data_IF_081412100586
#
_entry.id   IF_081412100586
#
_cell.length_a   1.000
_cell.length_b   1.000
_cell.length_c   1.000
_cell.angle_alpha   90.00
_cell.angle_beta   90.00
_cell.angle_gamma   90.00
#
_symmetry.space_group_name_H-M   'P 1'
#
loop_
_entity.id
_entity.type
_entity.pdbx_description
1 polymer ?
#
# COMPACT_ATOMS: atom_id res chain seq x y z
N UNK A 1 -7.94 3.34 -7.03
CA UNK A 1 -8.35 2.19 -5.72
C UNK A 1 -6.86 3.13 -4.91
N UNK A 2 -7.53 3.97 -3.96
CA UNK A 2 -5.95 4.64 -2.80
C UNK A 2 -5.29 4.27 -2.03
N UNK A 3 -4.21 4.20 -2.12
CA UNK A 3 -3.00 3.82 -1.21
C UNK A 3 -2.84 4.65 -0.16
N UNK A 4 -2.90 5.25 0.93
CA UNK A 4 -2.04 6.53 1.92
C UNK A 4 -0.91 5.02 2.43
N UNK A 5 0.01 6.11 3.02
CA UNK A 5 1.32 6.09 3.48
C UNK A 5 1.46 6.63 4.41
N UNK A 6 1.54 6.71 5.69
CA UNK A 6 1.62 7.70 6.38
C UNK A 6 3.11 7.49 6.80
N UNK A 7 3.88 8.47 7.17
CA UNK A 7 5.74 8.53 7.62
C UNK A 7 5.51 9.20 9.01
N UNK A 8 6.04 8.62 9.71
CA UNK A 8 6.20 9.54 11.27
C UNK A 8 7.47 10.26 11.20
N UNK A 9 8.00 11.37 11.36
CA UNK A 9 9.08 12.38 11.11
C UNK A 9 9.36 13.01 12.14
N UNK A 10 10.53 13.14 12.94
CA UNK A 10 11.46 13.67 14.01
C UNK A 10 11.32 15.63 13.34
N UNK A 11 11.07 16.13 14.06
CA UNK A 11 10.76 17.62 13.86
C UNK A 11 9.93 18.22 13.13
N UNK A 12 10.27 19.38 12.77
CA UNK A 12 9.06 20.08 11.90
C UNK A 12 9.96 19.79 10.27
N UNK A 13 9.03 19.25 9.38
CA UNK A 13 9.27 19.36 7.99
C UNK A 13 8.67 20.35 7.34
N UNK A 14 9.13 21.37 6.30
CA UNK A 14 8.76 22.19 5.35
C UNK A 14 8.09 21.75 4.24
N UNK A 15 7.38 22.58 3.31
CA UNK A 15 6.93 22.00 2.43
C UNK A 15 7.93 22.03 1.34
N UNK A 16 8.50 23.31 1.11
CA UNK A 16 9.24 23.64 0.72
C UNK A 16 10.31 22.52 0.66
N UNK A 17 10.92 22.33 1.59
CA UNK A 17 12.27 21.22 2.07
C UNK A 17 11.53 19.82 1.02
N UNK A 18 9.77 19.53 1.22
CA UNK A 18 10.11 18.17 0.68
C UNK A 18 9.68 18.14 -1.13
N UNK A 19 9.16 19.78 -1.58
CA UNK A 19 9.33 19.77 -3.03
C UNK A 19 10.44 19.86 -3.56
N UNK A 20 11.15 20.64 -2.79
CA UNK A 20 12.83 20.75 -3.41
C UNK A 20 13.03 18.79 -3.48
N UNK A 21 13.32 17.89 -2.27
CA UNK A 21 13.75 16.83 -2.36
C UNK A 21 13.04 16.02 -3.88
N UNK A 22 12.10 16.46 -3.60
CA UNK A 22 10.61 15.83 -5.18
C UNK A 22 11.37 16.32 -6.56
N UNK A 23 11.35 17.34 -6.28
CA UNK A 23 12.28 17.96 -7.65
C UNK A 23 13.45 17.24 -7.98
N UNK A 24 14.23 17.32 -6.94
CA UNK A 24 15.87 16.97 -6.91
C UNK A 24 16.12 15.56 -7.14
N UNK A 25 15.45 14.89 -6.83
CA UNK A 25 15.86 13.32 -6.28
C UNK A 25 14.90 12.40 -7.82
N UNK A 26 13.36 12.94 -7.64
CA UNK A 26 12.59 11.80 -8.43
C UNK A 26 12.20 12.70 -9.65
N UNK A 27 12.09 14.16 -9.60
CA UNK A 27 11.89 14.54 -11.24
C UNK A 27 13.05 14.70 -11.89
N UNK A 28 14.37 14.35 -11.42
CA UNK A 28 15.18 14.56 -11.95
C UNK A 28 16.22 13.28 -12.86
N UNK A 29 15.52 12.12 -12.19
CA UNK A 29 15.61 10.68 -12.54
C UNK A 29 15.72 10.35 -13.64
N UNK A 30 16.75 9.96 -14.11
CA UNK A 30 16.86 9.74 -15.61
C UNK A 30 17.24 7.94 -15.54
N UNK A 31 16.98 7.13 -16.16
CA UNK A 31 17.59 6.16 -16.80
C UNK A 31 18.47 5.93 -17.32
N UNK A 32 19.66 4.68 -17.38
CA UNK A 32 20.79 4.58 -18.28
C UNK A 32 20.42 5.00 -19.72
N UNK A 33 19.76 4.67 -20.45
CA UNK A 33 19.22 5.57 -21.56
C UNK A 33 18.54 6.98 -21.56
N UNK A 34 18.89 7.25 -20.50
CA UNK A 34 18.35 9.10 -20.66
C UNK A 34 16.64 9.11 -20.16
N UNK A 35 16.44 8.14 -20.30
CA UNK A 35 14.50 8.40 -20.17
C UNK A 35 14.65 8.89 -18.52
N UNK A 36 13.31 10.02 -18.34
CA UNK A 36 12.87 10.08 -16.99
C UNK A 36 11.85 8.80 -16.57
N UNK A 37 12.56 8.32 -15.34
CA UNK A 37 12.31 7.19 -14.55
C UNK A 37 10.39 7.40 -13.84
N UNK A 38 10.42 8.35 -13.62
CA UNK A 38 8.93 8.66 -12.90
C UNK A 38 8.16 9.19 -13.61
N UNK A 39 8.13 9.41 -14.96
CA UNK A 39 7.04 9.68 -15.93
C UNK A 39 5.81 9.43 -15.70
N UNK A 40 5.26 9.03 -15.01
CA UNK A 40 3.70 8.36 -15.03
C UNK A 40 3.14 9.60 -13.65
N UNK A 41 3.97 9.83 -12.68
CA UNK A 41 4.02 10.80 -12.00
C UNK A 41 3.59 12.25 -12.42
N UNK A 42 3.39 12.60 -13.85
CA UNK A 42 3.15 13.83 -14.66
C UNK A 42 1.80 13.57 -15.69
N UNK A 43 1.25 11.96 -15.22
CA UNK A 43 0.46 11.66 -15.96
C UNK A 43 -1.39 11.57 -15.31
N UNK A 44 -1.80 11.21 -16.04
CA UNK A 44 -3.69 10.60 -15.10
C UNK A 44 -4.54 10.03 -16.01
N UNK A 45 -5.50 9.28 -15.72
CA UNK A 45 -5.71 8.42 -16.33
C UNK A 45 -7.05 9.42 -17.05
N UNK A 46 -7.46 9.27 -18.83
CA UNK A 46 -8.08 9.61 -19.37
C UNK A 46 -8.78 8.46 -19.76
N UNK A 47 -10.45 9.01 -20.47
CA UNK A 47 -11.02 7.44 -21.32
C UNK A 47 -11.28 7.94 -22.60
N UNK A 48 -11.21 7.46 -23.82
CA UNK A 48 -11.25 7.78 -25.11
C UNK A 48 -12.08 6.59 -25.79
N UNK A 49 -13.29 6.56 -26.04
CA UNK A 49 -14.22 5.13 -26.27
C UNK A 49 -14.29 4.09 -25.55
N UNK A 50 -14.29 4.23 -24.48
CA UNK A 50 -14.55 3.16 -23.35
C UNK A 50 -13.16 2.35 -23.25
N UNK A 51 -12.03 2.77 -23.45
CA UNK A 51 -10.66 2.62 -23.13
C UNK A 51 -9.99 3.72 -22.41
N UNK A 52 -9.33 3.23 -21.60
CA UNK A 52 -8.26 3.91 -20.85
C UNK A 52 -7.14 4.46 -21.54
N UNK A 53 -6.22 5.66 -20.91
CA UNK A 53 -5.38 6.21 -21.17
C UNK A 53 -4.69 6.86 -20.45
N UNK A 54 -3.42 6.84 -20.32
CA UNK A 54 -2.29 7.62 -19.45
C UNK A 54 -2.61 9.22 -20.92
N UNK A 55 -2.98 10.30 -20.26
CA UNK A 55 -2.83 11.84 -20.36
C UNK A 55 -1.78 12.35 -19.60
N UNK A 56 -0.75 13.17 -20.36
CA UNK A 56 0.25 14.08 -19.35
C UNK A 56 -0.85 15.40 -18.79
N UNK A 57 -0.40 15.05 -17.84
CA UNK A 57 -1.02 16.43 -16.85
C UNK A 57 0.08 17.85 -17.60
N UNK A 58 -0.64 18.30 -18.36
CA UNK A 58 -0.03 19.79 -19.12
C UNK A 58 0.58 20.94 -18.20
N UNK A 59 -0.50 21.16 -17.00
CA UNK A 59 -0.96 22.06 -16.12
C UNK A 59 0.21 21.16 -14.48
N UNK A 60 0.41 20.24 -14.64
CA UNK A 60 1.58 19.72 -13.61
C UNK A 60 2.77 20.48 -12.99
N UNK A 61 2.62 20.86 -11.53
CA UNK A 61 2.95 21.79 -10.76
C UNK A 61 3.13 20.86 -9.28
N UNK A 62 4.19 20.50 -9.03
CA UNK A 62 5.31 19.80 -7.62
C UNK A 62 3.99 20.63 -6.47
N UNK A 63 3.91 22.02 -6.33
CA UNK A 63 2.90 22.85 -5.05
C UNK A 63 1.78 22.05 -5.01
N UNK A 64 0.85 21.96 -6.37
CA UNK A 64 -0.55 21.25 -6.39
C UNK A 64 -0.61 20.01 -5.64
N UNK A 65 0.67 19.22 -6.13
CA UNK A 65 0.90 17.61 -5.10
C UNK A 65 1.16 17.54 -3.93
N UNK A 66 2.08 18.82 -3.55
CA UNK A 66 2.77 18.60 -2.11
C UNK A 66 2.68 19.69 -1.81
N UNK A 67 1.66 19.37 -0.36
CA UNK A 67 1.57 21.03 0.64
C UNK A 67 1.15 20.24 1.92
N UNK A 68 0.77 21.48 2.87
CA UNK A 68 0.44 21.77 4.18
C UNK A 68 -1.05 20.63 3.72
N UNK A 69 -1.48 20.37 5.09
CA UNK A 69 -2.98 19.34 4.90
C UNK A 69 -3.46 20.43 5.91
N UNK A 70 -4.66 21.72 4.68
CA UNK A 70 -5.09 22.66 4.94
C UNK A 70 -6.52 22.49 4.65
N UNK A 71 -7.27 23.42 5.49
CA UNK A 71 -8.38 23.59 5.92
C UNK A 71 -9.39 23.73 4.14
N UNK A 72 -8.25 23.87 3.26
CA UNK A 72 -8.96 24.24 2.27
C UNK A 72 -9.83 22.96 1.35
N UNK A 73 -10.06 21.92 2.01
CA UNK A 73 -10.63 20.81 1.90
C UNK A 73 -11.42 20.46 2.81
N UNK A 74 -12.23 21.52 3.73
CA UNK A 74 -13.18 21.42 4.66
C UNK A 74 -12.54 20.17 6.08
N UNK A 75 -11.36 20.49 6.41
CA UNK A 75 -11.07 19.26 6.98
C UNK A 75 -10.20 20.18 8.13
N UNK A 76 -10.75 20.24 9.21
CA UNK A 76 -10.07 21.63 10.46
C UNK A 76 -9.35 20.09 10.83
N UNK A 77 -7.70 20.41 11.01
CA UNK A 77 -7.07 20.03 12.13
C UNK A 77 -6.70 20.75 13.04
N UNK A 78 -7.59 19.56 14.23
CA UNK A 78 -6.94 19.81 15.61
C UNK A 78 -5.39 20.22 15.90
N UNK A 79 -4.99 21.39 16.13
CA UNK A 79 -3.47 21.80 16.61
C UNK A 79 -3.54 21.69 18.50
N UNK A 80 -2.84 20.32 18.47
CA UNK A 80 -1.86 19.64 18.06
C UNK A 80 -2.67 18.83 17.55
N UNK A 81 -2.18 18.27 16.57
CA UNK A 81 -2.51 16.87 16.18
C UNK A 81 -3.08 15.58 16.53
N UNK A 82 -3.58 14.80 17.18
CA UNK A 82 -3.63 13.30 17.75
C UNK A 82 -3.89 12.06 16.97
N UNK A 83 -3.30 11.27 17.43
CA UNK A 83 -3.59 9.45 17.22
C UNK A 83 -5.47 9.70 16.10
N UNK A 84 -6.02 9.98 17.17
CA UNK A 84 -7.24 10.02 16.78
C UNK A 84 -8.04 10.52 15.58
N UNK A 85 -7.42 11.97 15.72
CA UNK A 85 -7.42 13.05 14.70
C UNK A 85 -6.69 12.58 13.28
N UNK A 86 -5.81 11.67 13.46
CA UNK A 86 -5.05 11.15 11.79
C UNK A 86 -5.44 10.23 11.53
N UNK A 87 -6.47 9.16 12.32
CA UNK A 87 -7.26 8.07 11.76
C UNK A 87 -8.20 8.99 11.15
N UNK A 88 -8.76 9.25 11.66
CA UNK A 88 -10.60 10.39 11.44
C UNK A 88 -9.63 11.26 10.02
N UNK A 89 -8.83 11.75 9.87
CA UNK A 89 -8.22 12.15 8.82
C UNK A 89 -7.81 11.24 7.42
N UNK A 90 -7.20 9.94 7.59
CA UNK A 90 -6.69 8.95 6.75
C UNK A 90 -8.58 8.73 6.24
N UNK A 91 -9.66 7.84 7.30
CA UNK A 91 -10.56 7.39 6.66
C UNK A 91 -10.88 8.90 5.79
N UNK A 92 -10.86 10.19 6.15
CA UNK A 92 -11.66 10.87 4.76
C UNK A 92 -10.98 10.84 3.82
N UNK A 93 -9.40 10.75 3.69
CA UNK A 93 -8.77 10.82 2.61
C UNK A 93 -8.77 9.47 1.48
N UNK A 94 -8.67 8.55 2.16
CA UNK A 94 -9.25 7.46 1.39
C UNK A 94 -10.19 7.29 0.30
N UNK A 95 -11.53 8.04 1.15
CA UNK A 95 -12.71 7.87 0.26
C UNK A 95 -12.60 9.20 -0.47
N UNK A 96 -11.35 9.99 -0.46
CA UNK A 96 -11.67 11.82 -1.10
C UNK A 96 -11.58 11.08 -2.54
N UNK A 97 -12.49 11.86 -4.23
CA UNK A 97 -12.32 11.93 -5.14
C UNK A 97 -10.71 12.49 -5.76
N UNK A 98 -10.30 12.00 -6.63
CA UNK A 98 -9.03 12.80 -7.33
C UNK A 98 -9.55 14.21 -8.08
N UNK A 99 -9.02 14.84 -8.22
CA UNK A 99 -9.05 16.23 -8.60
C UNK A 99 -9.26 15.85 -9.98
N UNK A 100 -10.17 16.24 -10.85
CA UNK A 100 -10.30 16.04 -12.68
C UNK A 100 -8.75 16.58 -13.17
N UNK A 101 -8.46 16.07 -14.10
CA UNK A 101 -7.57 16.20 -15.23
C UNK A 101 -5.67 16.75 -14.09
N UNK A 102 -5.35 15.87 -13.24
CA UNK A 102 -4.31 16.12 -12.60
C UNK A 102 -3.85 14.63 -11.99
N UNK A 103 -2.67 14.58 -12.12
CA UNK A 103 -1.81 13.24 -11.33
C UNK A 103 -2.33 12.85 -10.37
N UNK A 104 -2.63 11.77 -10.48
CA UNK A 104 -3.44 10.81 -9.12
C UNK A 104 -2.29 10.29 -8.11
N UNK A 105 -1.74 11.00 -7.70
CA UNK A 105 -1.07 11.49 -6.26
C UNK A 105 -0.76 12.89 -5.27
N UNK A 106 -0.31 12.61 -4.09
CA UNK A 106 -0.58 14.04 -3.32
C UNK A 106 0.59 13.41 -2.10
N UNK A 107 1.09 14.24 -1.51
CA UNK A 107 1.73 14.17 -0.38
C UNK A 107 1.37 15.44 0.08
N UNK A 108 0.87 14.77 1.81
CA UNK A 108 0.50 16.11 2.75
C UNK A 108 0.95 16.01 3.57
N UNK A 109 1.43 17.37 4.61
CA UNK A 109 2.48 17.78 5.55
C UNK A 109 1.16 17.88 6.70
N UNK A 110 1.54 17.22 7.79
CA UNK A 110 1.06 17.45 9.14
C UNK A 110 1.92 18.01 10.04
N UNK A 111 1.99 19.42 11.06
CA UNK A 111 2.78 19.30 11.62
C UNK A 111 2.69 19.56 12.76
N UNK A 112 3.23 19.25 14.27
CA UNK A 112 2.53 19.17 15.33
C UNK A 112 2.21 18.19 15.60
N UNK A 113 2.40 17.06 15.45
CA UNK A 113 1.74 15.40 15.76
C UNK A 113 2.12 14.90 17.32
N UNK A 114 1.34 14.81 18.11
CA UNK A 114 1.30 14.70 19.55
C UNK A 114 1.74 13.03 19.22
N UNK A 115 2.95 12.53 19.22
CA UNK A 115 3.17 10.52 19.49
C UNK A 115 2.13 10.64 21.10
N UNK A 116 2.36 9.09 20.76
CA UNK A 116 1.15 8.69 22.20
C UNK A 116 2.41 8.45 23.39
N UNK A 117 3.81 8.40 23.47
CA UNK A 117 4.78 9.18 24.34
C UNK A 117 4.80 10.10 25.07
N UNK A 118 4.44 10.71 25.94
CA UNK A 118 4.37 11.90 26.29
C UNK A 118 5.57 12.30 26.39
N UNK A 119 6.95 11.57 26.53
CA UNK A 119 8.15 12.51 26.39
C UNK A 119 8.56 12.68 25.31
N UNK A 120 7.74 12.42 24.18
CA UNK A 120 8.70 12.91 22.81
C UNK A 120 8.18 14.23 22.31
N UNK A 121 9.27 14.91 21.36
CA UNK A 121 8.60 15.77 21.27
C UNK A 121 7.56 15.75 20.10
N UNK A 122 7.24 17.21 19.27
CA UNK A 122 5.99 17.10 18.31
C UNK A 122 6.98 16.51 17.31
N UNK A 123 6.28 15.98 15.89
CA UNK A 123 6.53 15.21 15.27
C UNK A 123 5.92 15.73 13.93
N UNK A 124 6.16 15.48 12.71
CA UNK A 124 5.63 15.87 11.57
C UNK A 124 5.19 14.57 10.78
N UNK A 125 3.97 14.57 10.40
CA UNK A 125 3.25 13.32 9.59
C UNK A 125 2.97 13.97 8.09
N UNK A 126 3.99 13.17 7.51
CA UNK A 126 4.02 12.94 5.84
C UNK A 126 3.15 12.05 5.52
N UNK A 127 1.61 12.13 4.42
CA UNK A 127 1.10 11.17 4.07
C UNK A 127 1.40 11.26 2.34
N UNK A 128 1.69 10.20 2.13
CA UNK A 128 1.48 10.15 0.39
C UNK A 128 0.17 9.46 0.57
N UNK A 129 -0.64 9.80 -0.61
CA UNK A 129 -1.91 9.43 -0.86
C UNK A 129 -1.87 9.16 -2.82
N UNK A 130 -2.14 8.37 -2.99
CA UNK A 130 -1.86 7.72 -4.72
C UNK A 130 -3.15 6.57 -5.21
N UNK A 131 -3.12 7.01 -6.22
CA UNK A 131 -4.01 5.73 -7.01
C UNK A 131 -3.29 4.21 -7.44
N UNK A 132 -3.04 2.78 -6.88
CA UNK A 132 -2.41 2.55 -7.15
C UNK A 132 -2.51 1.71 -8.70
N UNK A 133 -3.22 2.60 -9.71
CA UNK A 133 -2.78 2.76 -10.95
C UNK A 133 -1.52 3.26 -11.46
N UNK A 134 -1.07 4.07 -10.60
CA UNK A 134 0.63 4.14 -11.07
C UNK A 134 1.20 3.75 -10.60
N UNK A 135 1.38 2.77 -9.36
CA UNK A 135 2.49 1.34 -9.03
C UNK A 135 2.39 0.67 -8.01
N UNK A 136 3.20 -0.43 -8.16
CA UNK A 136 2.45 -1.33 -6.45
C UNK A 136 3.27 -0.86 -5.48
N UNK A 137 3.67 -1.96 -4.24
CA UNK A 137 4.24 -1.82 -3.41
C UNK A 137 5.46 -1.32 -3.50
N UNK A 138 6.29 -1.78 -4.08
CA UNK A 138 7.88 -2.00 -4.81
C UNK A 138 8.04 -0.46 -5.77
N UNK A 139 7.30 -0.20 -6.70
CA UNK A 139 7.71 0.81 -6.80
C UNK A 139 7.37 1.90 -5.85
N UNK A 140 6.34 1.92 -4.95
CA UNK A 140 5.91 3.30 -3.70
C UNK A 140 7.61 2.99 -2.89
N UNK A 141 7.74 2.08 -2.40
CA UNK A 141 9.33 2.05 -1.96
C UNK A 141 10.37 2.47 -2.47
N UNK A 142 10.74 1.87 -3.83
CA UNK A 142 11.47 2.99 -4.67
C UNK A 142 11.63 4.14 -4.83
N UNK A 143 10.10 4.92 -5.24
CA UNK A 143 10.23 6.34 -4.65
C UNK A 143 10.08 6.71 -3.44
N UNK A 144 9.81 6.43 -2.01
CA UNK A 144 10.16 6.81 -1.07
C UNK A 144 11.54 6.43 -0.95
N UNK A 145 12.02 5.78 -1.13
CA UNK A 145 13.86 5.80 -1.48
C UNK A 145 13.93 6.87 -1.21
N UNK A 146 14.24 7.43 -2.46
CA UNK A 146 14.68 8.22 -3.50
C UNK A 146 14.02 9.73 -3.12
N UNK A 147 12.93 9.98 -2.49
CA UNK A 147 12.40 10.95 -1.74
C UNK A 147 12.92 11.18 -0.30
N UNK A 148 13.07 10.39 -0.16
CA UNK A 148 14.06 10.28 1.89
C UNK A 148 15.52 10.26 1.34
N UNK A 149 16.36 10.74 0.38
CA UNK A 149 17.72 10.73 0.36
C UNK A 149 18.39 9.11 0.75
N UNK A 150 17.78 8.27 0.06
CA UNK A 150 18.28 6.95 0.39
C UNK A 150 18.46 5.88 1.71
N UNK A 151 17.65 6.68 2.75
CA UNK A 151 17.45 6.36 3.71
C UNK A 151 16.72 4.91 4.29
N UNK A 152 15.99 4.95 3.53
CA UNK A 152 15.41 3.47 3.41
C UNK A 152 16.03 2.11 2.37
N UNK A 153 16.08 1.13 2.46
CA UNK A 153 16.80 0.16 1.72
C UNK A 153 15.35 -0.30 0.98
N UNK A 154 15.52 -0.83 -0.04
CA UNK A 154 14.29 -1.40 -0.68
C UNK A 154 15.06 -2.76 -0.96
N UNK A 155 14.26 -3.97 -0.69
CA UNK A 155 14.64 -5.39 -0.80
C UNK A 155 14.99 -5.64 -2.51
N UNK A 156 15.81 -6.35 -2.43
CA UNK A 156 16.46 -6.64 -3.92
C UNK A 156 15.93 -7.69 -3.90
N UNK A 157 14.70 -7.82 -5.26
CA UNK A 157 14.41 -8.92 -5.61
C UNK A 157 15.36 -10.14 -6.25
N UNK A 158 15.67 -11.28 -6.24
CA UNK A 158 16.29 -11.60 -7.12
C UNK A 158 16.09 -12.12 -8.47
N UNK A 159 16.66 -11.91 -9.35
CA UNK A 159 16.43 -12.43 -10.71
C UNK A 159 16.49 -13.81 -10.71
N UNK A 160 15.58 -14.75 -10.70
CA UNK A 160 15.41 -15.82 -10.51
C UNK A 160 14.81 -15.92 -12.17
N UNK A 161 16.08 -16.34 -13.16
CA UNK A 161 15.73 -16.51 -14.19
C UNK A 161 15.59 -17.97 -15.13
N UNK A 162 14.17 -18.71 -14.33
CA UNK A 162 13.96 -19.53 -14.59
C UNK A 162 13.06 -19.19 -15.91
N UNK A 163 13.29 -19.77 -16.77
CA UNK A 163 12.92 -19.63 -18.65
C UNK A 163 11.51 -20.44 -18.49
N UNK A 164 10.58 -19.58 -18.17
CA UNK A 164 9.60 -20.36 -18.37
C UNK A 164 8.64 -20.33 -19.97
N UNK A 165 9.81 -21.48 -20.78
CA UNK A 165 9.16 -21.90 -21.91
C UNK A 165 7.97 -22.46 -22.44
N UNK A 166 6.86 -21.48 -22.83
CA UNK A 166 5.50 -21.92 -23.35
C UNK A 166 5.89 -23.01 -24.03
N UNK A 167 6.81 -23.15 -25.01
CA UNK A 167 6.93 -24.74 -25.84
C UNK A 167 7.00 -25.42 -24.76
N UNK A 168 7.81 -25.70 -23.58
CA UNK A 168 7.63 -27.20 -22.91
C UNK A 168 6.01 -27.65 -22.47
N UNK A 169 5.19 -26.64 -22.64
CA UNK A 169 3.96 -27.51 -21.83
C UNK A 169 3.21 -26.43 -23.11
N UNK A 170 2.63 -26.51 -23.87
CA UNK A 170 1.67 -25.59 -24.70
C UNK A 170 0.17 -25.68 -24.48
N UNK A 171 -0.20 -27.29 -24.06
CA UNK A 171 -1.53 -27.06 -22.84
C UNK A 171 -1.40 -25.90 -21.87
N UNK A 172 -0.97 -25.54 -21.39
CA UNK A 172 -1.05 -24.31 -20.83
C UNK A 172 -1.69 -23.05 -21.17
N UNK A 173 -1.57 -22.96 -22.77
CA UNK A 173 -2.08 -21.86 -23.46
C UNK A 173 -3.78 -22.27 -23.09
N UNK A 174 -3.60 -22.97 -23.20
CA UNK A 174 -5.42 -23.41 -23.35
C UNK A 174 -6.02 -23.40 -21.91
N UNK A 175 -5.64 -24.16 -20.84
CA UNK A 175 -5.37 -24.34 -19.20
C UNK A 175 -5.65 -23.17 -18.36
N UNK A 176 -4.58 -22.27 -18.87
CA UNK A 176 -4.73 -21.22 -17.90
C UNK A 176 -5.48 -20.41 -18.27
N UNK A 177 -6.09 -19.98 -18.85
CA UNK A 177 -7.80 -18.91 -18.81
C UNK A 177 -8.83 -20.02 -18.81
N UNK A 178 -9.23 -21.54 -18.89
CA UNK A 178 -10.25 -21.84 -18.09
C UNK A 178 -9.81 -21.96 -16.89
N UNK A 179 -8.48 -22.18 -16.25
CA UNK A 179 -8.69 -22.26 -14.86
C UNK A 179 -8.53 -21.16 -14.24
N UNK A 180 -8.00 -20.19 -14.67
CA UNK A 180 -8.17 -18.70 -14.51
C UNK A 180 -9.86 -17.98 -14.23
N UNK A 181 -10.55 -18.52 -14.99
CA UNK A 181 -11.72 -18.75 -15.31
C UNK A 181 -12.63 -19.28 -14.19
N UNK A 182 -12.16 -20.46 -14.20
CA UNK A 182 -12.78 -21.36 -12.62
C UNK A 182 -12.78 -21.05 -11.78
N UNK A 183 -11.24 -20.17 -11.32
CA UNK A 183 -10.66 -19.81 -10.34
C UNK A 183 -11.56 -17.99 -9.82
N UNK A 184 -11.62 -17.22 -11.00
CA UNK A 184 -11.71 -16.11 -10.98
C UNK A 184 -13.79 -16.71 -10.33
N UNK A 185 -14.19 -17.16 -10.93
CA UNK A 185 -16.04 -17.98 -11.18
C UNK A 185 -15.93 -18.43 -9.55
N UNK A 186 -14.99 -19.58 -8.98
CA UNK A 186 -14.88 -19.75 -7.62
C UNK A 186 -14.56 -18.77 -6.45
N UNK A 187 -13.83 -17.40 -6.79
CA UNK A 187 -14.20 -16.16 -5.76
C UNK A 187 -15.17 -16.08 -5.66
N UNK A 188 -16.00 -15.71 -7.27
CA UNK A 188 -17.49 -14.94 -7.43
C UNK A 188 -18.40 -15.90 -6.60
N UNK A 189 -18.28 -16.93 -6.91
CA UNK A 189 -19.58 -17.95 -6.25
C UNK A 189 -18.93 -18.21 -4.92
N UNK A 190 -18.14 -18.84 -5.05
CA UNK A 190 -17.41 -19.13 -3.52
C UNK A 190 -16.74 -18.48 -2.46
N UNK A 191 -16.38 -17.48 -2.80
CA UNK A 191 -16.55 -15.91 -1.50
C UNK A 191 -17.73 -16.23 -1.00
N UNK A 192 -18.11 -17.28 0.27
CA UNK A 192 -18.68 -16.97 1.16
C UNK A 192 -18.48 -15.46 1.48
N UNK A 193 -18.98 -14.42 1.07
CA UNK A 193 -19.15 -12.94 1.56
C UNK A 193 -19.58 -13.39 3.29
N UNK A 194 -18.57 -13.49 3.94
CA UNK A 194 -18.65 -13.59 5.23
C UNK A 194 -19.52 -12.45 5.15
N UNK A 195 -20.82 -12.57 5.91
CA UNK A 195 -21.41 -11.44 5.97
C UNK A 195 -20.98 -10.06 6.29
N UNK A 196 -20.95 -8.82 5.94
CA UNK A 196 -20.56 -7.66 6.13
C UNK A 196 -20.51 -7.64 7.89
N UNK A 197 -19.31 -7.56 8.28
CA UNK A 197 -19.25 -7.41 9.60
C UNK A 197 -18.90 -6.04 9.53
N UNK A 198 -20.44 -5.09 9.84
CA UNK A 198 -20.53 -3.62 10.22
C UNK A 198 -21.09 -2.90 8.48
N UNK A 199 -21.27 -1.78 8.85
CA UNK A 199 -21.46 -0.96 7.98
C UNK A 199 -20.47 -0.87 7.42
N UNK A 200 -20.91 -0.18 6.05
CA UNK A 200 -20.04 -0.10 4.62
C UNK A 200 -19.01 0.91 4.41
N UNK A 201 -19.19 1.87 5.51
CA UNK A 201 -17.86 2.90 5.98
C UNK A 201 -16.69 2.16 5.81
N UNK A 202 -15.99 2.89 4.68
CA UNK A 202 -14.88 2.95 4.90
C UNK A 202 -13.95 3.05 6.05
N UNK A 203 -13.28 2.14 7.28
CA UNK A 203 -13.53 2.94 8.67
C UNK A 203 -11.73 2.14 8.30
N UNK A 204 -10.79 3.11 8.97
CA UNK A 204 -9.57 3.53 8.76
C UNK A 204 -8.97 2.73 10.37
N UNK A 205 -7.93 1.85 10.46
CA UNK A 205 -7.39 1.80 12.12
C UNK A 205 -6.06 1.58 11.74
N UNK A 206 -5.16 2.52 12.28
CA UNK A 206 -3.80 2.45 12.83
C UNK A 206 -3.26 1.24 14.01
N UNK A 207 -2.85 0.47 13.81
CA UNK A 207 -2.22 -0.57 14.86
C UNK A 207 -1.14 0.12 16.04
N UNK A 208 -1.07 -0.60 16.95
CA UNK A 208 0.00 -0.02 17.81
C UNK A 208 1.00 -0.21 16.85
N UNK A 209 2.41 -0.28 17.15
CA UNK A 209 4.06 -0.57 17.14
C UNK A 209 4.28 -1.39 17.05
N UNK A 210 4.59 -2.38 16.34
CA UNK A 210 4.79 -3.91 16.56
C UNK A 210 6.45 -3.94 16.39
N UNK A 211 7.44 -4.34 17.40
CA UNK A 211 8.67 -4.38 17.01
C UNK A 211 9.17 -5.23 16.29
N UNK A 212 10.12 -5.07 15.25
CA UNK A 212 10.84 -5.91 14.50
C UNK A 212 11.00 -6.94 15.21
N UNK A 213 12.43 -6.73 16.40
CA UNK A 213 13.13 -7.59 16.92
C UNK A 213 11.86 -8.63 17.41
N UNK A 214 10.56 -8.39 17.86
CA UNK A 214 9.79 -9.37 18.41
C UNK A 214 9.10 -10.24 17.16
N UNK A 215 9.28 -9.96 16.71
CA UNK A 215 8.67 -10.40 15.32
C UNK A 215 9.19 -11.85 14.63
N UNK A 216 11.00 -11.08 14.60
CA UNK A 216 12.26 -12.05 14.12
C UNK A 216 12.22 -13.06 15.40
N UNK A 217 12.10 -12.65 16.60
CA UNK A 217 12.53 -13.78 17.72
C UNK A 217 11.81 -14.72 17.68
N UNK A 218 9.86 -14.28 18.11
CA UNK A 218 9.13 -15.73 17.22
C UNK A 218 9.38 -16.29 15.76
N UNK A 219 9.55 -15.89 15.03
CA UNK A 219 10.24 -16.44 13.42
C UNK A 219 11.17 -17.67 14.14
N UNK A 220 12.07 -16.89 15.01
CA UNK A 220 12.79 -18.06 15.25
C UNK A 220 13.05 -18.91 16.21
N UNK A 221 12.38 -18.78 17.03
CA UNK A 221 11.67 -20.05 18.19
C UNK A 221 10.74 -20.74 16.70
N UNK A 222 10.03 -20.29 16.41
CA UNK A 222 8.92 -21.38 15.66
C UNK A 222 9.27 -21.84 14.23
N UNK A 223 10.71 -21.22 13.92
CA UNK A 223 11.19 -21.85 12.38
C UNK A 223 10.32 -21.70 11.06
N UNK A 224 9.91 -20.20 10.96
CA UNK A 224 9.09 -20.00 10.33
C UNK A 224 9.31 -18.65 9.98
N UNK A 225 8.60 -18.80 8.50
CA UNK A 225 8.87 -17.26 8.03
C UNK A 225 8.83 -15.62 8.67
N UNK A 226 8.97 -14.86 8.07
CA UNK A 226 8.36 -13.62 9.18
C UNK A 226 7.15 -13.35 8.59
N UNK A 227 7.08 -13.14 7.28
CA UNK A 227 5.50 -13.63 6.57
C UNK A 227 4.46 -14.34 7.40
N UNK A 228 4.84 -15.50 7.84
CA UNK A 228 4.37 -16.43 8.63
C UNK A 228 3.70 -15.91 9.93
N UNK A 229 4.75 -15.03 10.81
CA UNK A 229 4.71 -14.46 12.00
C UNK A 229 3.15 -13.42 11.80
N UNK A 230 3.30 -12.81 10.65
CA UNK A 230 2.28 -11.14 10.23
C UNK A 230 1.02 -11.92 10.25
N UNK A 231 1.08 -13.03 9.43
CA UNK A 231 -0.34 -13.18 8.80
C UNK A 231 -1.19 -14.04 10.13
N UNK A 232 -0.43 -14.66 10.81
CA UNK A 232 -0.68 -15.55 11.52
C UNK A 232 -1.67 -14.84 12.82
N UNK A 233 -0.84 -13.32 13.10
CA UNK A 233 -1.34 -12.07 14.08
C UNK A 233 -3.05 -11.87 13.55
N UNK A 234 -2.67 -11.00 11.69
CA UNK A 234 -4.11 -10.65 11.39
C UNK A 234 -4.82 -11.93 11.48
N UNK A 235 -4.71 -13.16 10.74
CA UNK A 235 -6.15 -14.26 11.19
C UNK A 235 -6.14 -14.35 12.85
N UNK A 236 -5.22 -14.16 13.35
CA UNK A 236 -5.92 -14.01 15.13
C UNK A 236 -6.72 -12.81 15.53
N UNK A 237 -6.85 -11.89 15.07
CA UNK A 237 -7.43 -10.96 14.82
C UNK A 237 -8.96 -10.90 14.55
N UNK A 238 -8.55 -11.25 12.89
CA UNK A 238 -10.04 -11.71 12.31
C UNK A 238 -10.81 -12.63 12.97
N UNK A 239 -10.41 -13.61 13.80
CA UNK A 239 -10.63 -14.55 14.35
C UNK A 239 -11.48 -14.28 15.50
N UNK A 240 -11.02 -13.36 16.12
CA UNK A 240 -11.62 -12.17 17.63
C UNK A 240 -12.57 -11.67 17.12
N UNK A 241 -12.83 -11.03 16.15
CA UNK A 241 -13.27 -10.24 15.38
C UNK A 241 -14.74 -10.97 15.02
N UNK A 242 -14.74 -11.93 14.58
CA UNK A 242 -15.95 -13.02 14.41
C UNK A 242 -16.55 -13.12 15.79
N UNK A 243 -15.67 -13.70 16.65
CA UNK A 243 -16.28 -14.48 17.88
C UNK A 243 -16.81 -13.07 19.15
N UNK A 244 -16.45 -11.70 18.65
CA UNK A 244 -16.93 -10.36 19.41
C UNK A 244 -18.34 -10.41 18.80
N UNK A 245 -18.59 -10.76 17.91
CA UNK A 245 -19.93 -10.56 16.65
C UNK A 245 -20.93 -11.49 17.09
N UNK A 246 -20.40 -12.25 17.85
CA UNK A 246 -21.14 -13.99 18.08
C UNK A 246 -21.24 -14.77 16.98
N UNK A 247 -19.93 -14.85 16.01
CA UNK A 247 -20.21 -15.39 14.91
C UNK A 247 -18.60 -16.57 15.15
N UNK A 248 -19.71 -17.45 14.30
CA UNK A 248 -18.06 -18.84 14.29
C UNK A 248 -17.48 -18.23 12.80
N UNK A 249 -16.07 -17.94 13.36
CA UNK A 249 -14.86 -17.77 12.03
C UNK A 249 -15.01 -18.78 10.93
N UNK A 250 -14.94 -18.50 9.90
CA UNK A 250 -14.84 -19.95 8.90
C UNK A 250 -13.20 -20.86 9.23
N UNK A 251 -13.38 -22.28 8.44
CA UNK A 251 -12.52 -22.77 8.97
C UNK A 251 -10.91 -22.46 8.38
N UNK A 252 -11.01 -21.73 7.08
CA UNK A 252 -10.09 -21.34 6.11
C UNK A 252 -10.28 -19.90 5.93
N UNK A 253 -9.43 -18.76 5.29
CA UNK A 253 -9.68 -17.59 5.15
C UNK A 253 -9.04 -17.46 3.37
N UNK A 254 -9.65 -17.39 2.49
CA UNK A 254 -8.99 -16.82 1.41
C UNK A 254 -7.93 -15.60 1.24
N UNK A 255 -7.01 -15.69 0.98
CA UNK A 255 -6.09 -14.32 1.60
C UNK A 255 -5.62 -14.04 0.40
N UNK A 256 -5.45 -13.11 0.07
CA UNK A 256 -4.49 -12.47 -1.54
C UNK A 256 -3.55 -11.56 -1.10
N UNK A 257 -1.88 -12.29 -1.73
CA UNK A 257 -0.77 -11.63 -1.26
C UNK A 257 -0.24 -10.98 -2.69
N UNK A 258 -0.04 -10.21 -3.03
CA UNK A 258 0.52 -9.31 -3.26
C UNK A 258 2.01 -9.92 -3.69
N UNK A 259 2.97 -10.26 -4.65
CA UNK A 259 4.29 -10.88 -4.69
C UNK A 259 4.96 -9.92 -5.40
N UNK A 260 5.81 -9.00 -5.27
CA UNK A 260 6.62 -8.36 -6.88
C UNK A 260 6.96 -9.42 -7.71
N UNK A 261 7.42 -9.31 -9.06
CA UNK A 261 7.65 -10.01 -9.76
C UNK A 261 9.41 -9.87 -10.19
N UNK A 262 10.41 -10.80 -9.95
CA UNK A 262 11.81 -10.65 -10.46
C UNK A 262 12.04 -9.96 -11.50
N UNK A 263 12.62 -8.71 -11.37
CA UNK A 263 12.98 -7.83 -12.86
C UNK A 263 12.05 -7.16 -12.89
N UNK A 264 11.66 -6.17 -11.61
CA UNK A 264 10.64 -5.38 -11.62
C UNK A 264 11.73 -4.11 -12.07
N UNK A 265 10.72 -3.11 -13.08
CA UNK A 265 11.67 -2.20 -13.80
C UNK A 265 11.13 -0.80 -12.81
N UNK A 266 12.36 -0.13 -13.18
CA UNK A 266 12.74 1.31 -12.79
C UNK A 266 11.05 2.39 -12.19
N UNK A 267 11.08 2.75 -11.50
CA UNK A 267 9.94 3.90 -11.64
C UNK A 267 8.75 3.83 -11.31
N UNK A 268 7.43 4.49 -11.26
CA UNK A 268 5.93 3.72 -11.21
C UNK A 268 5.53 2.84 -12.35
N UNK A 269 5.24 1.46 -11.71
CA UNK A 269 4.59 0.32 -12.54
C UNK A 269 4.05 -0.50 -11.53
N UNK A 270 2.91 -1.21 -11.76
CA UNK A 270 2.07 -2.37 -11.28
C UNK A 270 3.15 -3.35 -12.03
N UNK A 271 4.06 -4.27 -11.51
CA UNK A 271 4.85 -5.17 -11.59
C UNK A 271 4.74 -6.18 -10.67
N UNK A 272 3.40 -6.83 -10.41
CA UNK A 272 3.65 -8.04 -8.53
C UNK A 272 2.23 -9.01 -9.72
N UNK A 273 2.50 -10.19 -9.11
CA UNK A 273 1.46 -11.38 -9.03
C UNK A 273 0.75 -11.19 -7.98
N UNK A 274 -0.62 -11.74 -8.51
CA UNK A 274 -1.56 -11.93 -6.66
C UNK A 274 -1.20 -13.71 -6.68
N UNK A 275 -0.93 -14.14 -5.69
CA UNK A 275 -1.27 -15.49 -4.78
C UNK A 275 -2.28 -15.48 -4.07
N UNK A 276 -3.13 -16.16 -4.26
CA UNK A 276 -3.96 -16.96 -3.55
C UNK A 276 -3.65 -18.05 -2.61
N UNK A 277 -4.02 -17.96 -1.42
CA UNK A 277 -4.00 -18.80 -0.59
C UNK A 277 -4.84 -19.44 0.71
N UNK A 278 -5.35 -20.40 1.25
CA UNK A 278 -6.18 -20.78 2.45
C UNK A 278 -5.01 -20.79 3.91
N UNK A 279 -5.57 -20.00 4.36
CA UNK A 279 -5.27 -19.50 5.75
C UNK A 279 -6.04 -19.99 6.84
N UNK A 280 -5.54 -20.75 7.71
CA UNK A 280 -6.50 -21.73 9.22
C UNK A 280 -6.61 -20.52 9.96
N UNK A 281 -7.98 -19.83 9.83
CA UNK A 281 -8.64 -18.60 10.49
C UNK A 281 -9.17 -19.52 11.84
N UNK A 282 -9.84 -20.58 11.87
CA UNK A 282 -10.74 -21.18 13.29
C UNK A 282 -9.32 -21.84 14.08
N UNK A 283 -8.14 -21.48 13.91
CA UNK A 283 -7.47 -22.57 14.68
C UNK A 283 -7.41 -21.97 15.81
N UNK A 284 -7.31 -22.86 17.09
CA UNK A 284 -7.33 -22.06 18.58
C UNK A 284 -6.07 -21.57 19.17
N UNK A 285 -5.33 -21.67 18.78
CA UNK A 285 -3.77 -20.89 19.30
C UNK A 285 -3.13 -20.46 18.06
N UNK A 286 -2.24 -19.22 18.21
CA UNK A 286 -1.24 -18.65 17.59
C UNK A 286 -0.15 -19.80 16.94
N UNK A 287 0.36 -20.56 17.74
CA UNK A 287 1.12 -21.73 17.26
C UNK A 287 1.14 -22.69 16.34
N UNK A 288 -0.79 -22.81 16.42
CA UNK A 288 -1.31 -23.75 15.22
C UNK A 288 -1.07 -23.24 13.77
N UNK A 289 -1.59 -21.64 13.77
CA UNK A 289 -1.52 -21.00 12.62
C UNK A 289 0.17 -20.44 12.38
N UNK A 290 0.81 -20.65 13.00
CA UNK A 290 2.27 -20.46 12.80
C UNK A 290 3.26 -22.11 11.77
#
# INVERSE_FOLDING_TARGET
MNILISLQVDGEVTVERVQELFQENVMTKRSDNGEMVYKRLQHFWTSFLGYKFWEHDKNFLVSNHIRLYDDKDNLTIKDPCTRTDLEGMLEKLVQRPWRENQSLWEILIINNFVPENPSSKLQTIVILRMDHVLGDGYSILGFLKLLLNGTCSVPQIGQNKRSFSIWQNPGLVFKIPYDFTKDMLAMTLGAKMYGQLGNPDNVVSISSQVSVSLVKEIKNQYKVSYGAVLHSVVLGAIARAFHSADLSPPKYLQCSFPIPVPGHPGGMVIHTVSVFAELPCDAPSPSIRL
#
